data_IF_742640632461
#
_entry.id   IF_742640632461
#
_cell.length_a   1.000
_cell.length_b   1.000
_cell.length_c   1.000
_cell.angle_alpha   90.00
_cell.angle_beta   90.00
_cell.angle_gamma   90.00
#
_symmetry.space_group_name_H-M   'P 1'
#
loop_
_entity.id
_entity.type
_entity.pdbx_description
1 polymer ?
#
# COMPACT_ATOMS: atom_id res chain seq x y z
N UNK A 1 18.51 0.56 -12.51
CA UNK A 1 16.62 1.00 -12.06
C UNK A 1 15.54 -0.15 -12.14
N UNK A 2 14.76 -0.26 -10.74
CA UNK A 2 14.14 -1.20 -10.96
C UNK A 2 12.50 -0.77 -11.71
N UNK A 3 12.06 -2.13 -12.34
CA UNK A 3 11.35 -1.24 -13.63
C UNK A 3 9.80 -1.01 -12.57
N UNK A 4 9.55 0.21 -12.81
CA UNK A 4 8.04 0.47 -12.14
C UNK A 4 7.25 0.16 -12.36
N UNK A 5 6.31 -1.19 -11.96
CA UNK A 5 5.38 -2.38 -12.30
C UNK A 5 4.24 -1.18 -11.77
N UNK A 6 2.98 -0.74 -12.30
CA UNK A 6 2.14 -0.13 -11.99
C UNK A 6 1.28 -1.41 -10.66
N UNK A 7 0.47 -0.47 -10.07
CA UNK A 7 -0.51 -1.76 -9.27
C UNK A 7 -1.62 -2.06 -9.83
N UNK A 8 -2.32 -3.40 -9.66
CA UNK A 8 -3.38 -3.29 -10.46
C UNK A 8 -4.54 -2.84 -9.67
N UNK A 9 -5.99 -3.18 -10.43
CA UNK A 9 -6.96 -2.11 -9.69
C UNK A 9 -7.52 -3.18 -8.30
N UNK A 10 -7.50 -4.49 -8.62
CA UNK A 10 -7.30 -5.03 -7.36
C UNK A 10 -6.59 -4.66 -6.47
N UNK A 11 -5.35 -4.25 -6.43
CA UNK A 11 -4.64 -4.16 -5.64
C UNK A 11 -4.92 -2.55 -4.69
N UNK A 12 -5.10 -1.93 -6.38
CA UNK A 12 -5.60 -0.60 -5.70
C UNK A 12 -6.57 -0.94 -4.66
N UNK A 13 -7.75 -0.93 -4.88
CA UNK A 13 -9.05 -1.23 -4.21
C UNK A 13 -8.84 -1.70 -2.78
N UNK A 14 -7.94 -2.75 -2.19
CA UNK A 14 -7.50 -3.16 -1.26
C UNK A 14 -6.52 -2.44 -0.56
N UNK A 15 -5.79 -1.71 -1.44
CA UNK A 15 -4.96 -1.20 -0.22
C UNK A 15 -5.58 0.01 0.12
N UNK A 16 -6.97 0.85 -0.69
CA UNK A 16 -7.87 2.25 -0.49
C UNK A 16 -8.23 1.29 0.58
N UNK A 17 -9.24 0.49 0.77
CA UNK A 17 -9.73 -0.20 1.81
C UNK A 17 -9.48 -0.33 3.34
N UNK A 18 -8.00 -0.88 3.28
CA UNK A 18 -7.23 -0.81 4.30
C UNK A 18 -6.69 0.22 4.84
N UNK A 19 -6.67 1.67 4.13
CA UNK A 19 -6.15 2.91 4.82
C UNK A 19 -7.49 3.62 5.01
N UNK A 20 -8.83 3.49 4.61
CA UNK A 20 -9.87 3.78 4.93
C UNK A 20 -9.70 3.21 6.56
N UNK A 21 -9.30 2.29 6.79
CA UNK A 21 -9.66 1.75 8.51
C UNK A 21 -7.88 2.23 9.38
N UNK A 22 -7.02 2.58 8.63
CA UNK A 22 -6.04 3.14 9.36
C UNK A 22 -5.07 3.45 8.27
N UNK A 23 -4.22 4.99 8.80
CA UNK A 23 -3.40 5.34 7.76
C UNK A 23 -2.21 5.26 7.89
N UNK A 24 -2.01 4.19 8.93
CA UNK A 24 -0.52 4.14 9.11
C UNK A 24 -0.69 2.03 9.48
N UNK A 25 0.12 1.51 8.73
CA UNK A 25 0.42 0.65 9.50
C UNK A 25 1.45 -0.28 10.64
N UNK A 26 1.14 -0.96 11.08
CA UNK A 26 2.10 -1.77 11.69
C UNK A 26 3.30 -2.58 11.14
N UNK A 27 4.14 -3.46 11.38
CA UNK A 27 5.27 -4.26 11.13
C UNK A 27 4.44 -5.35 10.33
N UNK A 28 2.98 -5.73 11.54
CA UNK A 28 2.00 -7.03 10.95
C UNK A 28 1.10 -6.69 10.45
N UNK A 29 0.46 -5.52 9.60
CA UNK A 29 -0.12 -5.10 8.69
C UNK A 29 0.18 -5.17 7.37
N UNK A 30 1.31 -4.98 7.46
CA UNK A 30 2.26 -4.68 6.29
C UNK A 30 3.10 -5.61 5.69
N UNK A 31 3.31 -6.80 6.79
CA UNK A 31 3.74 -8.68 6.31
C UNK A 31 2.31 -8.89 5.41
N UNK A 32 1.26 -9.27 5.92
CA UNK A 32 0.46 -10.01 5.85
C UNK A 32 -0.51 -8.90 4.27
N UNK A 33 -0.37 -7.53 4.45
CA UNK A 33 -0.87 -6.73 3.23
C UNK A 33 -0.29 -7.11 1.88
N UNK A 34 0.95 -6.85 2.27
CA UNK A 34 2.09 -7.24 1.04
C UNK A 34 1.79 -9.13 0.43
N UNK A 35 1.84 -9.81 1.55
CA UNK A 35 1.66 -11.23 1.01
C UNK A 35 0.56 -11.34 0.30
N UNK A 36 -0.87 -10.70 0.50
CA UNK A 36 -2.43 -10.76 0.02
C UNK A 36 -2.05 -10.20 -1.10
N UNK A 37 -1.59 -9.15 -1.80
CA UNK A 37 -1.70 -8.57 -2.80
C UNK A 37 0.22 -8.56 -3.43
N UNK A 38 0.68 -10.07 -3.28
CA UNK A 38 1.86 -10.11 -4.15
C UNK A 38 2.40 -9.28 -4.11
N UNK A 39 2.62 -8.17 -3.16
CA UNK A 39 3.70 -7.47 -3.26
C UNK A 39 4.93 -7.34 -2.37
N UNK A 40 5.87 -6.22 -2.42
CA UNK A 40 6.80 -6.71 -1.56
C UNK A 40 6.14 -5.11 -0.37
N UNK A 41 6.90 -5.63 0.78
CA UNK A 41 6.78 -4.88 1.95
C UNK A 41 6.78 -3.12 1.96
N UNK A 42 8.18 -2.96 0.68
CA UNK A 42 8.34 -1.43 0.81
C UNK A 42 7.36 -0.95 -0.06
N UNK A 43 6.84 -1.51 -1.24
CA UNK A 43 5.63 -1.32 -2.03
C UNK A 43 4.28 -0.64 -1.54
N UNK A 44 3.94 -1.45 -0.64
CA UNK A 44 2.83 -1.16 0.29
C UNK A 44 3.66 0.26 1.44
N UNK A 45 4.68 0.04 2.11
CA UNK A 45 4.84 1.31 2.70
C UNK A 45 4.68 2.69 1.69
N UNK A 46 5.63 2.88 0.63
CA UNK A 46 5.42 3.74 -0.18
C UNK A 46 4.12 3.63 -0.45
N UNK A 47 3.02 3.18 -1.08
CA UNK A 47 1.89 3.49 -1.28
C UNK A 47 1.07 4.33 -0.13
N UNK A 48 1.57 4.23 1.14
CA UNK A 48 0.57 4.26 2.28
C UNK A 48 1.15 5.81 2.49
N UNK A 49 2.35 6.02 2.15
CA UNK A 49 3.30 7.17 2.54
C UNK A 49 2.51 8.05 1.57
N UNK A 50 2.61 7.75 0.20
CA UNK A 50 2.11 8.55 -1.07
C UNK A 50 0.30 8.94 -1.01
N UNK A 51 -0.49 8.05 -0.09
CA UNK A 51 -1.50 8.42 -0.05
C UNK A 51 -1.94 9.31 0.91
N UNK A 52 -1.23 9.42 2.42
CA UNK A 52 -1.16 10.43 3.43
C UNK A 52 -0.82 11.84 2.33
N UNK A 53 0.17 11.69 1.81
CA UNK A 53 0.88 13.20 1.34
C UNK A 53 -0.25 13.21 -0.05
N UNK A 54 -1.36 12.93 -0.56
CA UNK A 54 -2.61 13.23 -1.39
C UNK A 54 -3.50 14.15 -0.37
N UNK A 55 -3.52 13.32 0.56
CA UNK A 55 -4.65 13.45 1.71
C UNK A 55 -4.38 14.87 1.99
N UNK A 56 -3.39 14.99 2.39
CA UNK A 56 -3.42 16.40 2.94
C UNK A 56 -3.08 17.52 1.67
N UNK A 57 -3.45 17.42 0.80
CA UNK A 57 -3.03 18.32 -0.55
C UNK A 57 -4.72 18.55 -0.80
#
# INVERSE_FOLDING_TARGET
RNPRVPFTQHQVVMLEQKFRHTHYLSSVDVAELSAKLNLTETRVKIWFQNRRARERR
#
